data_IF_721476902446
#
_entry.id   IF_721476902446
#
_cell.length_a   1.000
_cell.length_b   1.000
_cell.length_c   1.000
_cell.angle_alpha   90.00
_cell.angle_beta   90.00
_cell.angle_gamma   90.00
#
_symmetry.space_group_name_H-M   'P 1'
#
loop_
_entity.id
_entity.type
_entity.pdbx_description
1 polymer ?
#
# COMPACT_ATOMS: atom_id res chain seq x y z
N UNK A 1 4.61 -9.70 -11.95
CA UNK A 1 4.88 -9.66 -10.67
C UNK A 1 6.12 -8.26 -11.24
N UNK A 2 6.03 -6.86 -10.75
CA UNK A 2 6.78 -5.80 -11.77
C UNK A 2 7.30 -5.45 -10.23
N UNK A 3 7.38 -5.60 -8.76
CA UNK A 3 8.01 -5.23 -8.05
C UNK A 3 9.16 -6.60 -7.39
N UNK A 4 9.74 -5.99 -6.56
CA UNK A 4 10.76 -6.83 -5.75
C UNK A 4 10.72 -6.39 -3.61
N UNK A 5 10.86 -7.08 -3.27
CA UNK A 5 11.91 -6.91 -1.40
C UNK A 5 12.46 -5.56 -1.86
N UNK A 6 12.18 -4.35 -1.37
CA UNK A 6 13.18 -3.03 -0.96
C UNK A 6 12.48 -2.23 -2.11
N UNK A 7 12.31 -2.76 -3.24
CA UNK A 7 11.65 -1.58 -3.99
C UNK A 7 10.40 -0.05 -2.98
N UNK A 8 11.67 0.72 -3.21
CA UNK A 8 10.85 1.77 -3.07
C UNK A 8 9.22 2.36 -4.35
N UNK A 9 8.34 2.60 -3.35
CA UNK A 9 6.81 2.57 -4.50
C UNK A 9 5.91 3.75 -3.25
N UNK A 10 5.22 4.25 -4.43
CA UNK A 10 4.24 5.53 -4.22
C UNK A 10 2.87 4.65 -4.10
N UNK A 11 2.24 4.25 -3.09
CA UNK A 11 0.98 3.83 -2.69
C UNK A 11 -0.31 4.97 -3.01
N UNK A 12 -0.99 4.75 -3.92
CA UNK A 12 -2.27 5.55 -4.57
C UNK A 12 -3.20 5.06 -3.85
N UNK A 13 -3.83 6.08 -3.06
CA UNK A 13 -5.14 5.57 -2.17
C UNK A 13 -6.17 4.94 -3.32
N UNK A 14 -6.93 4.37 -2.02
CA UNK A 14 -7.64 3.12 -3.07
C UNK A 14 -8.69 2.46 -1.67
N UNK A 15 -8.69 3.46 -0.68
CA UNK A 15 -9.57 2.74 0.59
C UNK A 15 -9.24 4.17 1.35
N UNK A 16 -11.07 4.04 1.95
CA UNK A 16 -11.03 5.46 2.27
C UNK A 16 -10.51 6.00 3.94
N UNK A 17 -9.73 4.83 4.71
CA UNK A 17 -8.35 4.69 5.40
C UNK A 17 -6.90 5.04 4.92
N UNK A 18 -6.95 4.67 3.73
CA UNK A 18 -5.65 4.68 3.22
C UNK A 18 -5.81 6.21 2.57
N UNK A 19 -4.31 6.79 2.70
CA UNK A 19 -3.91 8.27 2.09
C UNK A 19 -2.51 7.27 1.11
N UNK A 20 -2.46 8.05 0.08
CA UNK A 20 -1.45 8.05 -0.78
C UNK A 20 -0.25 8.53 -0.08
N UNK A 21 0.61 7.25 -0.62
CA UNK A 21 2.04 7.18 0.63
C UNK A 21 3.44 7.25 -0.34
N UNK A 22 4.61 7.11 0.16
CA UNK A 22 5.57 6.44 -0.03
C UNK A 22 6.10 5.06 0.71
N UNK A 23 6.17 4.21 0.58
CA UNK A 23 6.37 2.74 1.02
C UNK A 23 7.62 2.20 0.41
N UNK A 24 8.12 0.96 1.05
CA UNK A 24 8.64 -0.18 0.35
C UNK A 24 7.91 -1.41 0.88
N UNK A 25 8.10 -2.32 -0.55
CA UNK A 25 8.03 -3.90 -0.51
C UNK A 25 8.79 -4.31 -0.03
N UNK A 26 7.50 -5.16 0.90
CA UNK A 26 8.28 -5.99 1.92
C UNK A 26 8.45 -7.32 1.84
N UNK A 27 7.00 -7.68 0.81
CA UNK A 27 6.82 -9.01 0.64
C UNK A 27 7.92 -9.89 -0.48
N UNK A 28 8.37 -11.02 0.18
CA UNK A 28 9.27 -11.55 -0.76
C UNK A 28 8.06 -12.73 -1.47
N UNK A 29 7.37 -13.09 -1.38
CA UNK A 29 6.27 -13.46 -1.97
C UNK A 29 4.82 -12.86 -1.81
N UNK A 30 4.93 -11.75 -3.55
CA UNK A 30 3.26 -11.62 -3.88
C UNK A 30 2.28 -12.64 -3.82
N UNK A 31 1.34 -12.19 -3.19
CA UNK A 31 0.16 -13.45 -3.68
C UNK A 31 -0.70 -13.07 -5.28
N UNK A 32 -0.97 -13.60 -5.72
CA UNK A 32 -1.95 -13.77 -7.08
C UNK A 32 -3.61 -13.99 -6.65
N UNK A 33 -4.16 -12.66 -6.66
CA UNK A 33 -5.74 -12.55 -6.59
C UNK A 33 -6.70 -12.63 -7.60
N UNK A 34 -7.60 -13.40 -7.47
CA UNK A 34 -8.79 -13.03 -8.83
C UNK A 34 -9.50 -12.18 -7.93
N UNK A 35 -10.23 -10.81 -8.70
CA UNK A 35 -10.78 -9.74 -8.14
C UNK A 35 -12.03 -10.13 -8.72
N UNK A 36 -12.90 -9.41 -8.62
CA UNK A 36 -14.47 -9.17 -8.77
C UNK A 36 -15.21 -9.29 -10.33
N UNK A 37 -13.77 -8.48 -10.54
CA UNK A 37 -14.22 -8.18 -12.62
C UNK A 37 -13.35 -8.86 -13.38
N UNK A 38 -13.40 -9.98 -12.79
CA UNK A 38 -12.75 -11.42 -13.86
C UNK A 38 -11.30 -10.74 -13.58
N UNK A 39 -10.69 -9.97 -13.52
CA UNK A 39 -8.79 -10.21 -13.37
C UNK A 39 -8.56 -10.17 -12.45
N UNK A 40 -7.24 -10.61 -12.68
CA UNK A 40 -6.18 -11.29 -12.00
C UNK A 40 -4.83 -9.96 -11.25
N UNK A 41 -4.73 -9.62 -10.42
CA UNK A 41 -3.93 -8.61 -9.77
C UNK A 41 -3.06 -9.52 -8.99
N UNK A 42 -1.84 -8.78 -8.41
CA UNK A 42 -1.19 -9.31 -7.00
C UNK A 42 -0.38 -8.38 -5.88
N UNK A 43 -1.33 -8.98 -5.10
CA UNK A 43 -1.35 -8.49 -3.54
C UNK A 43 0.44 -8.25 -3.66
N UNK A 44 0.74 -6.86 -2.72
CA UNK A 44 2.14 -7.25 -1.80
C UNK A 44 1.91 -6.69 -0.65
N UNK A 45 2.51 -6.62 0.09
CA UNK A 45 2.87 -6.15 1.63
C UNK A 45 3.78 -4.91 1.43
N UNK A 46 3.51 -3.64 1.97
CA UNK A 46 3.96 -2.71 1.69
C UNK A 46 4.59 -2.01 3.13
N UNK A 47 5.30 -1.54 3.61
CA UNK A 47 5.88 -0.73 4.98
C UNK A 47 5.87 0.64 4.66
N UNK A 48 5.04 1.47 5.19
CA UNK A 48 5.18 2.99 5.10
C UNK A 48 6.27 3.38 5.52
N UNK A 49 6.90 4.69 4.58
CA UNK A 49 7.33 6.04 5.11
C UNK A 49 7.40 6.38 6.46
N UNK A 50 5.60 6.93 6.57
CA UNK A 50 5.12 7.93 8.13
C UNK A 50 3.54 6.65 7.75
N UNK A 51 3.99 6.55 9.49
CA UNK A 51 2.32 5.76 9.64
C UNK A 51 1.43 6.46 9.01
N UNK A 52 0.39 5.67 9.05
CA UNK A 52 -0.92 6.31 8.27
C UNK A 52 -2.13 6.56 9.55
N UNK A 53 -2.78 7.22 9.46
CA UNK A 53 -3.81 7.58 10.55
C UNK A 53 -5.31 7.35 9.74
N UNK A 54 -6.13 6.05 10.27
CA UNK A 54 -7.42 6.31 9.83
C UNK A 54 -8.47 7.27 10.56
N UNK A 55 -8.66 8.39 9.80
CA UNK A 55 -9.35 9.93 10.60
C UNK A 55 -11.06 9.39 10.52
N UNK A 56 -11.28 8.25 9.71
CA UNK A 56 -12.66 7.95 9.13
C UNK A 56 -14.01 8.08 10.85
N UNK A 57 -13.16 7.31 11.58
CA UNK A 57 -13.65 7.09 12.98
C UNK A 57 -14.38 8.22 13.97
N UNK A 58 -14.87 9.21 13.46
CA UNK A 58 -15.26 10.03 14.37
C UNK A 58 -15.92 10.05 15.07
N UNK A 59 -16.57 8.59 15.39
CA UNK A 59 -17.53 8.44 16.45
C UNK A 59 -17.60 7.16 17.10
N UNK A 60 -16.34 6.45 16.78
CA UNK A 60 -16.01 5.46 18.01
C UNK A 60 -14.56 5.85 18.48
N UNK A 61 -14.68 6.40 19.59
CA UNK A 61 -13.67 6.42 21.17
C UNK A 61 -12.46 6.34 20.59
N UNK A 62 -11.74 7.41 20.58
CA UNK A 62 -10.72 8.21 20.96
C UNK A 62 -9.40 7.31 20.53
N UNK A 63 -9.29 6.70 19.92
CA UNK A 63 -7.75 6.08 19.44
C UNK A 63 -7.87 5.94 18.10
N UNK A 64 -7.18 7.31 18.02
CA UNK A 64 -5.92 6.98 16.29
C UNK A 64 -5.77 5.95 15.97
N UNK A 65 -5.79 5.21 15.15
CA UNK A 65 -5.49 3.75 14.14
C UNK A 65 -4.00 4.14 13.36
N UNK A 66 -2.81 4.12 14.07
CA UNK A 66 -1.80 3.82 12.96
C UNK A 66 -1.54 2.85 12.48
N UNK A 67 -1.35 2.62 10.94
CA UNK A 67 -0.72 1.84 10.26
C UNK A 67 0.26 1.80 9.96
N UNK A 68 1.41 1.13 10.53
CA UNK A 68 2.72 0.88 9.99
C UNK A 68 3.47 0.10 8.51
N UNK A 69 2.33 0.07 7.95
CA UNK A 69 2.30 -1.44 7.00
C UNK A 69 0.63 -1.60 6.40
N UNK A 70 0.90 -2.59 5.21
CA UNK A 70 -0.81 -2.91 4.52
C UNK A 70 -0.30 -4.01 3.51
N UNK A 71 -1.69 -4.36 3.26
CA UNK A 71 -1.83 -5.25 2.03
C UNK A 71 -1.85 -4.01 0.72
N UNK A 72 -1.36 -4.28 -0.55
CA UNK A 72 -2.09 -3.17 -1.59
C UNK A 72 -1.97 -4.41 -2.76
N UNK A 73 -2.66 -3.82 -3.93
CA UNK A 73 -3.03 -4.45 -5.10
C UNK A 73 -1.89 -3.83 -6.15
N UNK A 74 -0.93 -4.57 -7.08
CA UNK A 74 -0.08 -3.49 -7.81
C UNK A 74 -0.81 -2.43 -8.70
N UNK A 75 -2.28 -2.60 -9.15
CA UNK A 75 -2.70 -2.01 -9.97
C UNK A 75 -2.71 -0.09 -8.96
N UNK A 76 -2.28 -0.03 -7.68
CA UNK A 76 -2.45 1.11 -6.86
C UNK A 76 -0.92 1.39 -6.30
N UNK A 77 0.27 0.56 -7.14
CA UNK A 77 1.49 0.82 -6.92
C UNK A 77 1.93 1.40 -7.74
N UNK A 78 2.80 2.79 -7.54
CA UNK A 78 3.83 3.39 -8.85
C UNK A 78 4.91 3.41 -8.32
N UNK A 79 6.04 2.90 -9.44
CA UNK A 79 7.70 3.11 -9.07
C UNK A 79 8.01 4.94 -8.61
N UNK A 80 9.05 4.76 -7.92
CA UNK A 80 9.06 6.10 -7.52
C UNK A 80 10.87 6.22 -8.35
N UNK A 81 10.74 7.11 -9.23
CA UNK A 81 11.57 7.41 -10.18
C UNK A 81 12.47 8.35 -9.33
N UNK A 82 13.68 7.61 -8.58
CA UNK A 82 14.75 8.20 -8.27
C UNK A 82 15.67 9.08 -9.13
N UNK A 83 15.32 10.03 -9.62
CA UNK A 83 16.43 11.09 -9.92
C UNK A 83 17.70 10.61 -9.70
N UNK A 84 18.60 10.15 -10.28
CA UNK A 84 19.87 9.64 -9.84
C UNK A 84 20.49 11.37 -10.43
N UNK A 85 20.49 12.21 -9.37
CA UNK A 85 21.10 13.78 -9.53
C UNK A 85 23.21 12.77 -9.78
#
# INVERSE_FOLDING_TARGET
MKYFNGDRVRMIRHADWKQDAIATIVSTKPLKRALPDNTDDWEYWIEFDFPQYDLTDEMNDDRERSYDSCTVLERYLEPIKVDTT
#
